data_IF_703974476731
#
_entry.id   IF_703974476731
#
_cell.length_a   1.000
_cell.length_b   1.000
_cell.length_c   1.000
_cell.angle_alpha   90.00
_cell.angle_beta   90.00
_cell.angle_gamma   90.00
#
_symmetry.space_group_name_H-M   'P 1'
#
loop_
_entity.id
_entity.type
_entity.pdbx_description
1 polymer ?
#
# COMPACT_ATOMS: atom_id res chain seq x y z
N UNK A 1 -1.02 8.15 3.16
CA UNK A 1 -1.57 8.62 2.19
C UNK A 1 -1.19 7.70 0.51
N UNK A 2 -2.11 7.50 0.21
CA UNK A 2 -2.64 6.70 -1.26
C UNK A 2 -2.05 7.46 -2.22
N UNK A 3 -0.98 7.12 -2.86
CA UNK A 3 -0.39 7.53 -4.53
C UNK A 3 -0.72 6.67 -5.48
N UNK A 4 -0.71 6.60 -6.61
CA UNK A 4 -0.38 5.69 -7.75
C UNK A 4 0.66 5.93 -8.69
N UNK A 5 1.38 4.57 -9.12
CA UNK A 5 2.44 4.69 -9.94
C UNK A 5 2.21 4.12 -10.68
N UNK A 6 2.60 4.27 -12.12
CA UNK A 6 2.37 3.43 -13.65
C UNK A 6 4.06 2.62 -13.79
N UNK A 7 3.96 1.47 -13.01
CA UNK A 7 5.52 0.83 -13.37
C UNK A 7 5.95 0.87 -14.60
N UNK A 8 7.16 1.32 -15.16
CA UNK A 8 7.17 1.40 -16.67
C UNK A 8 7.62 0.26 -17.16
N UNK A 9 8.18 -1.01 -16.59
CA UNK A 9 8.66 -1.98 -16.87
C UNK A 9 7.36 -2.97 -17.43
N UNK A 10 6.57 -2.99 -16.78
CA UNK A 10 4.97 -3.86 -16.81
C UNK A 10 3.69 -3.37 -17.16
N UNK A 11 3.77 -2.00 -17.44
CA UNK A 11 2.70 -0.74 -17.28
C UNK A 11 1.37 -0.89 -16.38
N UNK A 12 1.69 -1.88 -15.18
CA UNK A 12 1.12 -2.13 -14.21
C UNK A 12 0.75 -0.81 -13.36
N UNK A 13 -1.01 -0.28 -13.26
CA UNK A 13 -0.44 0.22 -11.91
C UNK A 13 -0.68 -0.17 -10.54
N UNK A 14 0.39 0.43 -9.95
CA UNK A 14 0.34 -0.11 -8.26
C UNK A 14 -0.34 1.37 -7.47
N UNK A 15 -0.63 0.67 -6.37
CA UNK A 15 -1.12 1.78 -5.44
C UNK A 15 -0.31 1.25 -3.94
N UNK A 16 0.89 2.79 -3.69
CA UNK A 16 1.14 2.48 -2.68
C UNK A 16 1.02 3.35 -1.58
N UNK A 17 0.30 3.02 -0.42
CA UNK A 17 -0.14 3.30 0.78
C UNK A 17 0.82 3.73 1.85
N UNK A 18 0.94 5.01 2.26
CA UNK A 18 2.17 4.85 3.16
C UNK A 18 1.10 5.33 4.57
N UNK A 19 1.56 4.30 5.11
CA UNK A 19 1.39 4.34 7.07
C UNK A 19 2.16 5.01 7.94
N UNK A 20 2.29 6.19 8.10
CA UNK A 20 3.18 6.53 9.06
C UNK A 20 3.36 6.67 10.23
N UNK A 21 3.88 5.71 11.33
CA UNK A 21 4.71 6.01 12.85
C UNK A 21 4.82 7.27 13.39
N UNK A 22 3.63 7.73 14.24
CA UNK A 22 3.27 8.98 14.75
C UNK A 22 4.36 9.65 15.60
N UNK A 23 5.56 8.49 15.67
CA UNK A 23 6.26 8.83 16.94
C UNK A 23 8.05 8.73 16.59
N UNK A 24 8.39 8.38 15.64
CA UNK A 24 10.04 7.76 15.48
C UNK A 24 10.53 9.42 14.80
N UNK A 25 11.31 9.83 14.96
CA UNK A 25 12.13 11.02 14.57
C UNK A 25 13.26 10.44 13.59
N UNK A 26 13.30 8.87 13.31
CA UNK A 26 14.32 8.09 12.16
C UNK A 26 13.23 7.50 11.46
N UNK A 27 13.93 8.61 10.10
CA UNK A 27 13.14 8.01 8.95
C UNK A 27 14.09 6.89 8.03
N UNK A 28 13.74 5.80 7.46
CA UNK A 28 13.94 4.95 6.89
C UNK A 28 13.63 5.05 5.65
N UNK A 29 14.59 4.63 4.76
CA UNK A 29 14.90 4.53 3.44
C UNK A 29 14.47 3.20 3.31
N UNK A 30 13.23 3.27 2.52
CA UNK A 30 12.43 2.06 2.04
C UNK A 30 12.57 1.90 0.79
N UNK A 31 12.83 1.03 -0.06
CA UNK A 31 12.84 1.29 -1.29
C UNK A 31 11.64 0.10 -2.14
N UNK A 32 10.94 0.77 -2.72
CA UNK A 32 9.49 0.28 -2.98
C UNK A 32 9.79 -0.77 -4.64
N UNK A 33 9.51 -1.96 -4.59
CA UNK A 33 9.51 -2.97 -5.75
C UNK A 33 7.86 -2.82 -6.29
N UNK A 34 7.73 -2.90 -7.76
CA UNK A 34 6.56 -3.63 -8.22
C UNK A 34 6.14 -5.02 -7.90
N UNK A 35 5.23 -5.26 -7.03
CA UNK A 35 4.31 -6.42 -6.80
C UNK A 35 3.84 -7.47 -8.00
N UNK A 36 4.08 -6.88 -9.28
CA UNK A 36 3.88 -8.15 -10.57
C UNK A 36 5.09 -8.04 -11.15
N UNK A 37 6.08 -7.62 -11.53
CA UNK A 37 7.40 -7.90 -11.63
C UNK A 37 8.27 -7.75 -10.96
N UNK A 38 8.33 -7.38 -9.91
CA UNK A 38 9.53 -7.03 -8.78
C UNK A 38 10.72 -6.19 -9.34
N UNK A 39 10.55 -5.27 -10.08
CA UNK A 39 11.05 -4.22 -10.80
C UNK A 39 11.06 -2.99 -9.70
N UNK A 40 11.83 -2.42 -9.67
CA UNK A 40 12.40 -1.42 -8.91
C UNK A 40 11.72 0.16 -9.53
N UNK A 41 10.83 0.34 -8.67
CA UNK A 41 9.88 1.11 -8.49
C UNK A 41 10.75 2.90 -8.16
N UNK A 42 10.99 3.35 -6.74
CA UNK A 42 11.48 4.58 -6.82
C UNK A 42 11.84 4.00 -5.08
N UNK A 43 12.83 4.71 -4.30
CA UNK A 43 13.19 4.60 -2.82
C UNK A 43 12.72 5.97 -2.46
N UNK A 44 11.77 5.60 -0.98
CA UNK A 44 11.26 6.89 -0.30
C UNK A 44 12.04 6.60 1.31
N UNK A 45 11.58 7.77 2.13
CA UNK A 45 11.94 7.72 3.15
C UNK A 45 10.78 8.12 3.93
N UNK A 46 10.46 6.87 5.17
CA UNK A 46 9.46 7.20 5.33
C UNK A 46 9.78 6.67 6.75
N UNK A 47 9.08 7.11 8.30
CA UNK A 47 8.88 6.25 9.97
C UNK A 47 8.65 5.34 9.48
N UNK A 48 7.11 4.72 9.00
CA UNK A 48 6.43 3.82 9.38
C UNK A 48 6.58 2.60 7.80
N UNK A 49 5.75 2.68 6.87
CA UNK A 49 5.72 1.59 6.14
C UNK A 49 5.24 1.80 5.03
N UNK A 50 5.31 1.40 4.75
CA UNK A 50 4.59 1.59 2.81
C UNK A 50 4.29 0.42 2.21
N UNK A 51 2.98 -0.34 1.74
CA UNK A 51 2.01 -0.73 1.08
C UNK A 51 2.26 -1.08 -0.13
N UNK A 52 2.44 -1.68 -0.87
CA UNK A 52 2.50 -1.56 -2.16
C UNK A 52 1.46 -2.90 -2.76
N UNK A 53 1.12 -2.21 -3.86
CA UNK A 53 -0.02 -3.54 -4.36
C UNK A 53 -0.36 -3.37 -5.14
N UNK A 54 -1.02 -4.19 -6.59
CA UNK A 54 -1.95 -3.71 -7.33
C UNK A 54 -3.04 -2.74 -7.73
N UNK A 55 -3.74 -2.42 -8.39
CA UNK A 55 -4.70 -1.67 -8.72
C UNK A 55 -6.20 -2.83 -8.29
N UNK A 56 -5.33 -3.81 -8.28
CA UNK A 56 -6.72 -4.87 -8.61
C UNK A 56 -6.80 -5.33 -7.40
N UNK A 57 -5.94 -5.79 -6.66
CA UNK A 57 -5.94 -6.21 -5.18
C UNK A 57 -6.13 -5.08 -4.33
N UNK A 58 -6.11 -3.71 -4.40
CA UNK A 58 -6.46 -2.77 -3.99
C UNK A 58 -7.84 -2.62 -3.90
N UNK A 59 -8.26 -2.34 -5.16
CA UNK A 59 -9.81 -2.40 -5.37
C UNK A 59 -10.54 -3.73 -4.64
N UNK A 60 -10.28 -5.10 -4.92
CA UNK A 60 -10.71 -6.39 -3.54
C UNK A 60 -10.52 -6.15 -2.39
N UNK A 61 -9.67 -5.47 -2.04
CA UNK A 61 -9.65 -5.32 -0.50
C UNK A 61 -10.36 -4.06 0.15
N UNK A 62 -10.75 -3.11 -0.65
CA UNK A 62 -11.44 -2.10 -0.47
C UNK A 62 -12.74 -3.07 -0.32
N UNK A 63 -13.14 -3.23 -1.82
CA UNK A 63 -14.45 -4.70 -1.44
C UNK A 63 -14.54 -5.20 -0.21
N UNK A 64 -13.63 -5.84 0.45
CA UNK A 64 -13.87 -6.94 1.28
C UNK A 64 -13.73 -6.00 2.64
N UNK A 65 -13.31 -4.90 2.59
CA UNK A 65 -13.43 -4.27 3.92
C UNK A 65 -14.67 -3.41 4.17
N UNK A 66 -15.60 -3.10 3.29
CA UNK A 66 -16.93 -2.38 3.09
C UNK A 66 -17.52 -3.03 3.02
N UNK A 67 -17.43 -4.71 3.21
CA UNK A 67 -18.31 -5.68 3.75
C UNK A 67 -18.13 -6.56 4.97
N UNK A 68 -16.92 -6.13 5.90
CA UNK A 68 -16.88 -6.69 7.32
C UNK A 68 -17.45 -5.20 7.94
N UNK A 69 -17.56 -4.25 7.64
CA UNK A 69 -18.30 -3.15 8.47
C UNK A 69 -19.47 -3.58 8.72
N UNK A 70 -20.26 -4.50 8.22
CA UNK A 70 -21.58 -5.21 7.53
C UNK A 70 -21.50 -6.15 8.49
N UNK A 71 -20.93 -6.49 9.16
CA UNK A 71 -20.67 -7.88 10.37
C UNK A 71 -20.56 -7.32 11.23
N UNK A 72 -22.24 -6.70 12.00
CA UNK A 72 -22.18 -6.65 13.30
C UNK A 72 -21.68 -7.59 14.37
N UNK A 73 -20.77 -7.19 15.35
CA UNK A 73 -19.88 -7.37 16.31
C UNK A 73 -21.24 -8.06 17.00
N UNK A 74 -20.84 -9.53 17.56
CA UNK A 74 -21.48 -9.96 18.25
C UNK A 74 -20.90 -9.76 19.92
N UNK A 75 -21.42 -8.48 19.92
CA UNK A 75 -20.78 -8.25 21.90
C UNK A 75 -21.53 -8.96 22.66
N UNK A 76 -20.21 -9.35 23.21
CA UNK A 76 -20.36 -10.92 24.03
C UNK A 76 -20.26 -9.75 25.79
#
# INVERSE_FOLDING_TARGET
MEELIKCENCQTTVVIVEDNLFYSDEKSEVQLSCPACNDKLETRSTDGWFFVQTEIEFKKEKEIESKKERLPYPMT
#
